data_IF_091705589742
#
_entry.id   IF_091705589742
#
_cell.length_a   1.000
_cell.length_b   1.000
_cell.length_c   1.000
_cell.angle_alpha   90.00
_cell.angle_beta   90.00
_cell.angle_gamma   90.00
#
_symmetry.space_group_name_H-M   'P 1'
#
loop_
_entity.id
_entity.type
_entity.pdbx_description
1 polymer ?
#
# COMPACT_ATOMS: atom_id res chain seq x y z
N UNK A 1 -8.31 -28.93 -28.64
CA UNK A 1 -7.79 -27.43 -29.48
C UNK A 1 -7.17 -27.01 -28.18
N UNK A 2 -5.52 -27.30 -28.07
CA UNK A 2 -5.06 -27.06 -26.77
C UNK A 2 -4.50 -25.40 -27.16
N UNK A 3 -4.55 -24.45 -25.73
CA UNK A 3 -3.68 -23.43 -25.94
C UNK A 3 -2.50 -23.37 -24.91
N UNK A 4 -1.23 -22.70 -25.42
CA UNK A 4 -0.16 -22.94 -24.98
C UNK A 4 0.12 -22.06 -23.52
N UNK A 5 0.92 -22.68 -22.95
CA UNK A 5 1.79 -21.77 -21.90
C UNK A 5 2.06 -20.65 -21.57
N UNK A 6 2.64 -19.74 -21.27
CA UNK A 6 3.26 -18.72 -21.12
C UNK A 6 5.07 -18.61 -21.40
N UNK A 7 5.16 -19.95 -21.53
CA UNK A 7 6.58 -19.84 -21.28
C UNK A 7 7.87 -19.85 -22.66
N UNK A 8 7.51 -19.37 -23.30
CA UNK A 8 8.01 -18.96 -24.79
C UNK A 8 8.53 -17.36 -24.96
N UNK A 9 8.69 -17.11 -24.44
CA UNK A 9 8.80 -15.67 -24.44
C UNK A 9 10.20 -14.85 -24.10
N UNK A 10 10.97 -15.87 -23.46
CA UNK A 10 12.50 -15.56 -22.73
C UNK A 10 13.65 -16.80 -23.38
N UNK A 11 14.26 -16.47 -23.73
CA UNK A 11 15.61 -17.72 -24.30
C UNK A 11 16.42 -17.56 -23.12
N UNK A 12 16.56 -18.70 -22.43
CA UNK A 12 17.20 -18.73 -21.40
C UNK A 12 18.97 -18.59 -21.86
N UNK A 13 19.44 -17.25 -20.90
CA UNK A 13 20.59 -17.25 -20.99
C UNK A 13 21.29 -18.34 -20.44
N UNK A 14 22.11 -19.59 -20.77
CA UNK A 14 22.62 -20.26 -20.57
C UNK A 14 24.03 -19.72 -19.88
N UNK A 15 24.32 -19.57 -18.66
CA UNK A 15 26.23 -19.27 -18.14
C UNK A 15 26.80 -20.55 -18.59
N UNK A 16 27.71 -21.08 -19.35
CA UNK A 16 28.47 -21.77 -19.44
C UNK A 16 29.39 -21.77 -18.62
N UNK A 17 29.35 -22.58 -17.16
CA UNK A 17 30.87 -22.38 -16.31
C UNK A 17 31.97 -23.45 -16.85
N UNK A 18 32.88 -22.72 -17.30
CA UNK A 18 34.27 -23.52 -17.69
C UNK A 18 34.51 -24.28 -16.84
N UNK A 19 34.66 -25.49 -16.60
CA UNK A 19 35.71 -26.20 -15.60
C UNK A 19 37.43 -25.84 -15.68
N UNK A 20 37.40 -26.17 -14.92
CA UNK A 20 39.09 -26.35 -14.53
C UNK A 20 39.89 -27.23 -13.43
N UNK A 21 40.25 -28.13 -13.98
CA UNK A 21 40.94 -29.80 -13.15
C UNK A 21 41.68 -29.56 -11.59
N UNK A 22 41.50 -30.26 -10.80
CA UNK A 22 42.20 -30.80 -10.50
C UNK A 22 43.52 -30.30 -9.35
N UNK A 23 43.54 -30.58 -8.24
CA UNK A 23 44.62 -30.06 -7.52
C UNK A 23 44.85 -30.61 -6.12
N UNK A 24 44.79 -31.77 -5.65
CA UNK A 24 44.95 -32.41 -4.47
C UNK A 24 45.80 -32.04 -3.53
N UNK A 25 46.15 -31.53 -2.02
CA UNK A 25 46.89 -31.99 -1.10
C UNK A 25 46.53 -32.06 0.24
N UNK A 26 46.62 -33.29 0.99
CA UNK A 26 46.79 -33.86 2.18
C UNK A 26 46.32 -32.36 3.85
N UNK A 27 45.44 -33.29 4.35
CA UNK A 27 45.33 -33.81 5.71
C UNK A 27 46.45 -32.79 6.35
N UNK A 28 45.15 -32.20 7.65
CA UNK A 28 45.32 -32.53 9.62
C UNK A 28 44.11 -32.51 10.03
N UNK A 29 43.76 -34.02 10.49
CA UNK A 29 42.76 -34.32 11.67
C UNK A 29 43.10 -33.02 12.59
N UNK A 30 41.87 -32.29 13.36
CA UNK A 30 41.88 -32.48 14.73
C UNK A 30 40.12 -32.37 15.31
N UNK A 31 40.04 -33.64 16.14
CA UNK A 31 38.99 -33.80 17.02
C UNK A 31 39.05 -33.27 18.15
N UNK A 32 37.99 -32.96 18.97
CA UNK A 32 36.85 -33.35 19.82
C UNK A 32 36.31 -32.19 20.31
N UNK A 33 35.44 -31.60 20.86
CA UNK A 33 34.10 -32.50 21.34
C UNK A 33 33.02 -31.94 21.54
N UNK A 34 31.56 -32.58 21.65
CA UNK A 34 30.42 -32.05 22.16
C UNK A 34 30.31 -32.07 23.25
N UNK A 35 29.29 -31.97 23.56
CA UNK A 35 27.53 -31.89 24.41
C UNK A 35 27.01 -30.90 24.46
N UNK A 36 25.51 -30.68 24.34
CA UNK A 36 24.97 -31.47 24.93
C UNK A 36 23.53 -31.24 26.04
N UNK A 37 22.20 -31.45 25.85
CA UNK A 37 21.77 -30.64 26.84
C UNK A 37 21.10 -29.57 27.67
N UNK A 38 19.64 -29.18 27.47
CA UNK A 38 18.54 -29.38 27.65
C UNK A 38 18.03 -28.53 28.19
N UNK A 39 16.54 -28.54 27.75
CA UNK A 39 15.04 -28.42 28.51
C UNK A 39 14.90 -27.14 29.66
N UNK A 40 14.72 -26.51 29.38
CA UNK A 40 13.07 -26.03 30.57
C UNK A 40 12.32 -24.56 30.57
N UNK A 41 11.21 -25.10 29.78
CA UNK A 41 10.03 -23.85 29.90
C UNK A 41 10.19 -23.16 31.74
N UNK A 42 9.74 -21.78 31.34
CA UNK A 42 9.18 -21.24 32.71
C UNK A 42 8.12 -20.14 32.64
N UNK A 43 6.80 -20.02 32.64
CA UNK A 43 5.73 -19.30 32.52
C UNK A 43 6.28 -17.94 33.61
N UNK A 44 5.43 -16.79 32.99
CA UNK A 44 5.44 -15.58 33.75
C UNK A 44 4.09 -15.48 34.24
N UNK A 45 3.12 -15.64 35.42
CA UNK A 45 2.52 -14.82 35.83
C UNK A 45 2.89 -13.84 36.89
N UNK A 46 1.79 -12.74 36.60
CA UNK A 46 1.97 -12.12 38.38
C UNK A 46 1.99 -10.49 38.10
N UNK A 47 0.93 -9.56 38.17
CA UNK A 47 1.02 -8.28 39.31
C UNK A 47 2.11 -7.68 39.52
N UNK A 48 1.77 -6.34 39.38
CA UNK A 48 2.14 -4.90 40.09
C UNK A 48 1.74 -5.07 41.77
N UNK A 49 2.13 -4.08 43.15
CA UNK A 49 1.95 -2.61 41.93
C UNK A 49 3.18 -1.94 42.51
N UNK A 50 2.68 -0.41 42.62
CA UNK A 50 3.81 0.76 42.30
C UNK A 50 4.54 1.09 43.71
N UNK A 51 5.55 1.57 43.06
CA UNK A 51 6.28 2.53 44.14
C UNK A 51 7.29 3.05 43.43
N UNK A 52 7.14 4.71 43.39
CA UNK A 52 8.35 5.80 42.79
C UNK A 52 9.56 6.51 43.43
N UNK A 53 10.36 6.34 42.74
CA UNK A 53 11.38 6.86 43.55
C UNK A 53 12.35 7.57 42.29
N UNK A 54 13.42 8.76 42.31
CA UNK A 54 13.82 9.85 41.01
C UNK A 54 15.15 9.28 41.13
N UNK A 55 15.79 8.94 40.11
CA UNK A 55 16.76 8.72 39.43
C UNK A 55 17.37 9.97 38.71
N UNK A 56 18.39 11.07 39.39
CA UNK A 56 18.91 11.96 38.84
C UNK A 56 20.19 11.63 39.49
N UNK A 57 21.51 11.30 38.48
CA UNK A 57 22.84 11.44 38.69
C UNK A 57 23.00 12.05 37.16
N UNK A 58 24.14 12.94 37.29
CA UNK A 58 24.49 13.44 36.10
C UNK A 58 26.06 12.77 35.91
N UNK A 59 26.33 11.90 35.26
CA UNK A 59 27.73 11.50 34.94
C UNK A 59 28.08 12.29 33.89
N UNK A 60 29.53 13.14 34.29
CA UNK A 60 29.96 14.16 34.28
C UNK A 60 31.41 13.67 33.29
N UNK A 61 31.63 13.14 31.91
CA UNK A 61 32.56 12.63 31.48
C UNK A 61 33.49 13.59 30.73
N UNK A 62 34.85 14.36 31.54
CA UNK A 62 36.07 14.73 31.00
C UNK A 62 37.08 14.55 29.99
N UNK A 63 36.63 15.13 28.89
CA UNK A 63 37.52 15.55 28.00
C UNK A 63 39.62 15.43 28.11
N UNK A 64 40.13 14.58 27.35
CA UNK A 64 41.46 14.68 27.76
C UNK A 64 41.74 14.34 25.95
N UNK A 65 42.59 15.32 25.29
CA UNK A 65 43.38 15.75 24.20
C UNK A 65 43.68 14.68 23.31
N UNK A 66 43.12 14.42 21.97
CA UNK A 66 43.90 13.86 20.59
C UNK A 66 43.88 15.35 19.86
N UNK A 67 44.69 15.33 19.41
CA UNK A 67 45.95 16.16 18.20
C UNK A 67 44.88 16.47 16.95
N UNK A 68 44.96 17.76 16.39
CA UNK A 68 44.39 17.88 15.05
C UNK A 68 45.28 17.05 13.81
N UNK A 69 43.99 16.76 13.09
CA UNK A 69 44.23 16.31 11.63
C UNK A 69 42.82 16.84 10.68
N UNK A 70 43.33 17.87 10.37
CA UNK A 70 42.46 18.46 9.12
C UNK A 70 41.49 17.73 8.02
N UNK A 71 40.32 17.01 8.17
CA UNK A 71 40.24 16.51 7.19
C UNK A 71 38.86 17.32 6.82
N UNK A 72 38.33 18.47 6.00
CA UNK A 72 36.98 18.92 5.75
C UNK A 72 35.97 18.17 5.94
N UNK A 73 35.62 17.65 6.87
CA UNK A 73 33.83 16.90 6.85
C UNK A 73 33.07 18.07 6.32
N UNK A 74 32.28 17.83 5.70
CA UNK A 74 31.10 18.02 5.15
C UNK A 74 29.97 18.13 6.47
N UNK A 75 29.90 19.16 7.56
CA UNK A 75 29.11 19.12 8.37
C UNK A 75 27.66 19.20 7.99
N UNK A 76 26.97 17.86 7.47
CA UNK A 76 25.60 17.79 7.78
C UNK A 76 25.02 18.12 8.96
N UNK A 77 24.41 19.22 8.33
CA UNK A 77 23.61 20.58 9.35
C UNK A 77 22.62 19.74 9.92
N UNK A 78 22.74 19.04 11.48
CA UNK A 78 21.75 18.34 12.01
C UNK A 78 20.72 19.57 11.70
N UNK A 79 19.54 19.26 11.04
CA UNK A 79 18.25 19.48 11.21
C UNK A 79 18.01 19.58 12.77
N UNK A 80 18.17 20.83 13.33
CA UNK A 80 17.25 20.93 14.39
C UNK A 80 15.73 20.65 14.48
N UNK A 81 15.66 19.72 14.89
CA UNK A 81 14.10 19.27 15.61
C UNK A 81 14.09 19.90 16.79
N UNK A 82 13.49 21.31 16.23
CA UNK A 82 12.63 22.28 17.20
C UNK A 82 11.75 21.52 17.37
N UNK A 83 11.38 19.95 18.68
CA UNK A 83 10.27 20.07 19.30
C UNK A 83 9.17 21.12 19.31
N UNK A 84 8.39 21.18 18.33
CA UNK A 84 7.34 22.22 18.26
C UNK A 84 6.95 22.03 20.25
N UNK A 85 6.13 23.27 20.49
CA UNK A 85 5.46 23.05 21.96
C UNK A 85 5.05 21.59 22.25
N UNK A 86 5.49 20.99 22.87
CA UNK A 86 4.49 19.85 23.43
C UNK A 86 3.11 20.14 23.90
N UNK A 87 2.59 19.13 22.88
CA UNK A 87 0.87 19.30 22.87
C UNK A 87 0.77 19.54 24.55
N UNK A 88 -0.26 20.40 25.17
CA UNK A 88 -0.54 20.29 25.89
C UNK A 88 -1.61 19.59 26.72
N UNK A 89 -2.24 19.02 25.94
CA UNK A 89 -3.45 18.00 26.21
C UNK A 89 -2.79 16.65 26.23
N UNK A 90 -3.52 15.79 26.96
CA UNK A 90 -3.55 14.07 26.45
C UNK A 90 -4.33 14.01 25.17
N UNK A 91 -3.14 12.64 24.74
CA UNK A 91 -4.06 12.49 23.37
C UNK A 91 -3.83 11.05 23.67
N UNK A 92 -4.92 10.09 22.68
CA UNK A 92 -5.02 8.67 22.63
C UNK A 92 -5.08 8.37 20.81
N UNK A 93 -3.94 7.28 20.33
CA UNK A 93 -4.04 6.54 19.04
C UNK A 93 -5.07 5.86 19.09
N UNK A 94 -5.94 5.21 18.51
CA UNK A 94 -6.68 3.85 18.36
C UNK A 94 -6.36 3.89 16.89
N UNK A 95 -5.55 2.68 16.48
CA UNK A 95 -5.43 2.12 15.52
C UNK A 95 -5.59 0.37 15.35
N UNK A 96 -6.06 0.16 14.53
CA UNK A 96 -6.08 -1.40 14.32
C UNK A 96 -4.58 -1.97 13.73
N UNK A 97 -4.34 -3.53 14.45
CA UNK A 97 -3.39 -3.96 13.93
C UNK A 97 -3.14 -4.23 12.59
N UNK A 98 -1.87 -3.80 11.82
CA UNK A 98 -2.06 -4.65 10.48
C UNK A 98 -1.29 -5.28 9.76
N UNK A 99 -1.53 -6.34 9.18
CA UNK A 99 -1.11 -6.85 8.17
C UNK A 99 -0.92 -6.52 7.16
N UNK A 100 0.37 -6.55 6.56
CA UNK A 100 0.85 -5.51 5.02
C UNK A 100 1.89 -6.45 4.54
N UNK A 101 1.46 -7.05 3.14
CA UNK A 101 2.35 -7.35 2.08
C UNK A 101 1.71 -8.28 1.07
N UNK A 102 2.28 -8.93 0.16
CA UNK A 102 2.00 -9.54 -0.80
C UNK A 102 1.45 -10.99 -0.04
N UNK A 103 0.24 -11.69 -0.42
CA UNK A 103 -0.03 -13.16 -0.54
C UNK A 103 -0.96 -12.94 1.00
N UNK A 104 -0.52 -11.58 1.24
CA UNK A 104 -1.16 -11.45 2.97
C UNK A 104 -2.52 -11.83 3.05
N UNK A 105 -3.56 -11.70 2.00
CA UNK A 105 -5.09 -12.65 1.94
C UNK A 105 -5.36 -13.62 2.20
N UNK A 106 -3.84 -14.84 1.98
CA UNK A 106 -4.40 -16.42 2.39
C UNK A 106 -3.62 -16.22 3.83
N UNK A 107 -3.65 -15.26 4.70
CA UNK A 107 -3.14 -15.50 6.10
C UNK A 107 -4.56 -15.50 6.90
N UNK A 108 -5.76 -14.72 6.18
CA UNK A 108 -7.07 -14.62 6.57
C UNK A 108 -7.45 -15.56 7.51
N UNK A 109 -7.39 -16.90 7.28
CA UNK A 109 -8.03 -18.28 8.32
C UNK A 109 -7.17 -17.68 9.64
N UNK A 110 -5.78 -17.74 9.66
CA UNK A 110 -4.95 -17.91 10.31
C UNK A 110 -5.20 -16.83 11.61
N UNK A 111 -5.63 -15.50 11.17
CA UNK A 111 -6.03 -14.57 11.79
C UNK A 111 -7.54 -14.55 12.67
N UNK A 112 -8.45 -14.84 11.63
CA UNK A 112 -9.49 -15.11 11.80
C UNK A 112 -9.98 -15.88 12.99
N UNK A 113 -8.88 -16.95 13.46
CA UNK A 113 -8.82 -17.86 14.57
C UNK A 113 -9.12 -17.14 15.86
N UNK A 114 -8.48 -15.52 16.16
CA UNK A 114 -9.02 -14.90 16.77
C UNK A 114 -10.59 -13.95 17.21
N UNK A 115 -10.83 -14.51 16.38
CA UNK A 115 -12.33 -14.18 16.35
C UNK A 115 -13.53 -15.05 17.10
N UNK A 116 -13.39 -16.19 16.83
CA UNK A 116 -14.27 -17.36 16.80
C UNK A 116 -14.24 -18.52 15.91
N UNK A 117 -15.25 -19.47 15.46
CA UNK A 117 -15.13 -20.61 14.97
C UNK A 117 -16.32 -20.33 13.95
N UNK A 118 -17.24 -18.94 14.07
CA UNK A 118 -18.45 -18.73 13.53
C UNK A 118 -18.42 -17.25 12.97
N UNK A 119 -17.72 -17.28 11.53
CA UNK A 119 -17.43 -16.03 10.61
C UNK A 119 -18.37 -15.95 9.82
N UNK A 120 -19.04 -14.46 9.49
CA UNK A 120 -19.16 -13.73 8.46
C UNK A 120 -18.47 -13.23 7.78
N UNK A 121 -18.56 -13.66 6.49
CA UNK A 121 -18.05 -13.10 5.24
C UNK A 121 -18.38 -11.98 4.22
N UNK A 122 -18.36 -10.75 4.44
CA UNK A 122 -18.99 -9.46 3.44
C UNK A 122 -17.70 -9.33 2.55
N UNK A 123 -18.52 -9.49 1.33
CA UNK A 123 -17.93 -9.01 -0.18
C UNK A 123 -18.50 -8.33 -0.92
N UNK A 124 -17.74 -7.25 -1.49
CA UNK A 124 -18.47 -6.71 -2.74
C UNK A 124 -18.70 -7.18 -3.76
N UNK A 125 -19.94 -7.08 -4.39
CA UNK A 125 -20.39 -8.24 -5.34
C UNK A 125 -19.34 -8.49 -6.78
N UNK A 126 -18.82 -7.23 -7.02
CA UNK A 126 -17.91 -7.34 -8.01
C UNK A 126 -16.33 -8.04 -7.73
N UNK A 127 -16.29 -8.60 -6.42
CA UNK A 127 -14.98 -9.22 -6.04
C UNK A 127 -15.30 -10.72 -5.84
N UNK A 128 -16.81 -10.81 -5.65
CA UNK A 128 -17.65 -12.40 -4.88
C UNK A 128 -17.01 -13.49 -5.80
N UNK A 129 -16.79 -13.52 -7.34
CA UNK A 129 -16.11 -14.38 -7.94
C UNK A 129 -14.54 -14.22 -8.12
N UNK A 130 -13.82 -13.46 -7.47
CA UNK A 130 -12.47 -12.72 -7.87
C UNK A 130 -11.88 -14.39 -7.10
N UNK A 131 -10.51 -14.48 -7.74
CA UNK A 131 -9.17 -15.42 -6.93
C UNK A 131 -9.41 -14.93 -5.51
N UNK A 132 -9.22 -13.51 -5.39
CA UNK A 132 -9.19 -13.23 -3.92
C UNK A 132 -10.17 -13.65 -2.80
N UNK A 133 -11.24 -13.35 -3.47
CA UNK A 133 -12.39 -13.96 -3.16
C UNK A 133 -12.45 -15.21 -2.23
N UNK A 134 -11.99 -15.93 -3.42
CA UNK A 134 -12.09 -17.58 -3.27
C UNK A 134 -10.77 -17.91 -1.99
N UNK A 135 -9.68 -17.46 -2.44
CA UNK A 135 -8.48 -17.56 -1.45
C UNK A 135 -9.33 -17.14 0.04
N UNK A 136 -9.97 -16.34 0.12
CA UNK A 136 -10.00 -16.18 1.81
C UNK A 136 -11.20 -16.96 2.27
N UNK A 137 -12.32 -17.39 1.38
CA UNK A 137 -13.52 -18.63 1.89
C UNK A 137 -12.58 -19.75 1.97
N UNK A 138 -11.76 -20.31 0.88
CA UNK A 138 -10.97 -21.43 1.06
C UNK A 138 -10.00 -21.26 2.76
N UNK A 139 -9.37 -20.49 2.71
CA UNK A 139 -9.04 -19.63 3.92
C UNK A 139 -9.73 -19.98 5.42
N UNK A 140 -10.95 -19.73 5.36
CA UNK A 140 -11.44 -19.22 6.45
C UNK A 140 -12.23 -21.03 6.67
N UNK A 141 -12.60 -21.43 5.58
CA UNK A 141 -12.72 -23.42 5.83
C UNK A 141 -14.15 -23.82 6.58
N UNK A 142 -14.27 -24.22 7.20
CA UNK A 142 -15.35 -24.42 7.95
C UNK A 142 -15.61 -23.14 9.54
N UNK A 143 -14.66 -22.33 9.36
CA UNK A 143 -15.07 -21.25 10.21
C UNK A 143 -16.66 -20.53 9.71
N UNK A 144 -16.62 -20.57 7.80
CA UNK A 144 -17.35 -19.62 7.02
C UNK A 144 -18.88 -20.33 7.25
N UNK A 145 -19.21 -19.91 8.09
CA UNK A 145 -20.95 -20.42 8.67
C UNK A 145 -22.00 -19.21 7.54
N UNK A 146 -21.19 -18.05 6.95
CA UNK A 146 -22.40 -17.25 6.47
C UNK A 146 -21.50 -16.50 5.41
N UNK A 147 -22.19 -15.84 4.33
CA UNK A 147 -21.53 -15.28 3.12
C UNK A 147 -22.63 -14.09 3.22
N UNK A 148 -21.97 -12.93 2.44
CA UNK A 148 -23.28 -11.45 2.51
C UNK A 148 -22.25 -10.89 1.19
N UNK A 149 -23.40 -10.70 0.50
CA UNK A 149 -22.72 -9.69 -0.66
C UNK A 149 -23.93 -8.74 -1.41
N UNK A 150 -24.94 -8.46 -0.40
CA UNK A 150 -25.73 -7.64 -0.21
C UNK A 150 -25.01 -6.04 -0.53
N UNK A 151 -23.60 -5.52 -0.45
CA UNK A 151 -22.95 -4.02 -0.27
C UNK A 151 -23.60 -3.45 -1.23
N UNK A 152 -24.46 -2.15 -1.42
CA UNK A 152 -24.08 -1.34 -2.21
C UNK A 152 -23.28 0.01 -2.24
N UNK A 153 -23.22 1.13 -2.47
CA UNK A 153 -22.79 2.43 -2.55
C UNK A 153 -23.45 2.97 -1.51
N UNK A 154 -22.80 3.68 -0.17
CA UNK A 154 -22.79 4.63 0.58
C UNK A 154 -23.71 3.86 1.75
N UNK A 155 -23.79 2.33 1.86
CA UNK A 155 -24.17 1.81 2.82
C UNK A 155 -25.47 1.98 3.34
N UNK A 156 -26.57 1.52 2.67
CA UNK A 156 -27.78 1.39 2.74
C UNK A 156 -28.41 0.73 4.27
N UNK A 157 -28.79 1.22 5.05
CA UNK A 157 -29.78 0.96 6.26
C UNK A 157 -29.90 -0.77 5.81
N UNK A 158 -30.80 -1.10 4.96
CA UNK A 158 -31.56 -2.55 5.05
C UNK A 158 -30.36 -3.75 4.18
N UNK A 159 -29.17 -2.70 3.81
CA UNK A 159 -28.18 -3.98 3.73
C UNK A 159 -27.17 -4.12 5.05
N UNK A 160 -27.27 -3.25 6.14
CA UNK A 160 -26.84 -3.51 7.47
C UNK A 160 -27.36 -4.54 7.99
N UNK A 161 -28.86 -4.26 7.67
CA UNK A 161 -29.98 -4.97 8.89
C UNK A 161 -30.16 -6.28 8.06
N UNK A 162 -29.53 -6.65 7.00
CA UNK A 162 -29.99 -7.87 6.04
C UNK A 162 -28.89 -8.46 6.66
N UNK A 163 -27.53 -7.75 6.79
CA UNK A 163 -26.57 -9.06 7.22
C UNK A 163 -26.18 -8.93 8.92
N UNK A 164 -26.86 -8.53 9.61
CA UNK A 164 -27.16 -8.42 10.87
C UNK A 164 -28.01 -9.90 11.32
N UNK A 165 -29.17 -9.58 10.03
CA UNK A 165 -29.76 -10.93 10.22
C UNK A 165 -29.44 -12.44 10.05
N UNK A 166 -28.62 -12.15 9.14
CA UNK A 166 -27.97 -13.55 8.79
C UNK A 166 -26.85 -14.03 10.41
N UNK A 167 -26.32 -12.88 10.58
CA UNK A 167 -25.20 -12.64 11.81
C UNK A 167 -25.94 -13.99 12.81
N UNK A 168 -27.08 -13.42 13.02
CA UNK A 168 -27.91 -13.69 14.59
C UNK A 168 -28.29 -15.01 14.18
N UNK A 169 -28.89 -15.42 12.53
CA UNK A 169 -29.64 -16.67 12.54
C UNK A 169 -28.11 -17.50 12.16
N UNK A 170 -26.88 -17.24 12.00
CA UNK A 170 -25.89 -18.37 11.80
C UNK A 170 -25.37 -18.22 13.11
N UNK A 171 -25.21 -17.57 14.40
CA UNK A 171 -24.72 -17.13 15.56
C UNK A 171 -23.07 -17.18 15.29
N UNK A 172 -23.19 -15.92 14.77
CA UNK A 172 -21.79 -14.86 14.31
C UNK A 172 -21.18 -14.65 15.20
N UNK A 173 -19.58 -15.01 15.49
CA UNK A 173 -18.98 -14.59 16.71
C UNK A 173 -17.93 -13.69 16.20
N UNK A 174 -17.82 -13.60 14.95
CA UNK A 174 -16.94 -12.59 14.20
C UNK A 174 -17.21 -12.25 12.53
N UNK A 175 -16.72 -10.86 12.46
CA UNK A 175 -16.87 -10.82 10.95
C UNK A 175 -15.44 -10.49 10.12
N UNK A 176 -15.59 -10.68 8.96
CA UNK A 176 -14.43 -10.83 7.81
C UNK A 176 -14.60 -10.16 6.67
N UNK A 177 -14.60 -8.66 6.83
CA UNK A 177 -15.11 -7.81 5.64
C UNK A 177 -13.84 -7.35 4.30
N UNK A 178 -14.23 -8.20 2.95
CA UNK A 178 -13.20 -7.18 2.08
C UNK A 178 -14.00 -6.44 0.93
N UNK A 179 -13.57 -5.82 0.62
CA UNK A 179 -13.76 -4.75 -0.48
C UNK A 179 -13.47 -3.26 -0.16
N UNK A 180 -14.39 -2.11 -0.66
CA UNK A 180 -14.00 -0.80 -0.49
C UNK A 180 -14.61 -0.51 0.92
N UNK A 181 -14.52 1.06 0.67
CA UNK A 181 -15.52 1.89 2.27
C UNK A 181 -17.00 1.31 2.62
N UNK A 182 -17.89 0.63 1.41
CA UNK A 182 -19.19 0.28 1.74
C UNK A 182 -19.26 -0.94 2.21
N UNK A 183 -18.48 -2.23 1.66
CA UNK A 183 -18.36 -3.57 2.19
C UNK A 183 -17.85 -3.50 3.90
N UNK A 184 -16.72 -2.84 4.21
CA UNK A 184 -16.03 -2.62 5.34
C UNK A 184 -17.63 -1.89 6.34
N UNK A 185 -18.08 -1.24 5.48
CA UNK A 185 -18.90 0.21 6.58
C UNK A 185 -20.14 -0.87 6.90
N UNK A 186 -20.68 -1.86 5.82
CA UNK A 186 -21.53 -2.78 6.78
C UNK A 186 -21.06 -3.55 7.34
N UNK A 187 -19.71 -3.86 7.64
CA UNK A 187 -19.22 -5.20 8.60
C UNK A 187 -18.57 -4.14 9.90
N UNK A 188 -18.84 -3.26 9.82
CA UNK A 188 -18.75 -2.37 11.21
C UNK A 188 -20.27 -1.62 11.75
N UNK A 189 -21.28 -1.86 11.03
CA UNK A 189 -22.45 -2.16 10.47
C UNK A 189 -22.66 -3.11 12.10
N UNK A 190 -22.71 -4.79 11.54
CA UNK A 190 -22.33 -5.74 11.56
C UNK A 190 -21.66 -5.92 13.37
N UNK A 191 -20.60 -5.37 13.40
CA UNK A 191 -19.73 -5.25 14.40
C UNK A 191 -20.30 -4.59 15.74
N UNK A 192 -20.53 -3.50 15.43
CA UNK A 192 -20.90 -2.37 16.30
C UNK A 192 -22.23 -2.85 17.22
N UNK A 193 -23.10 -3.61 16.78
CA UNK A 193 -24.46 -4.38 17.72
C UNK A 193 -24.08 -5.87 17.54
N UNK A 194 -23.23 -5.94 16.85
CA UNK A 194 -22.82 -7.67 17.13
C UNK A 194 -22.53 -8.24 18.88
N UNK A 195 -22.61 -9.57 19.22
CA UNK A 195 -22.65 -9.76 20.69
C UNK A 195 -20.58 -9.96 20.10
N UNK A 196 -20.29 -9.57 22.10
CA UNK A 196 -18.68 -9.34 21.87
C UNK A 196 -17.83 -11.32 21.33
N UNK A 197 -16.70 -10.73 20.73
CA UNK A 197 -15.97 -11.80 20.53
C UNK A 197 -15.35 -12.67 21.59
N UNK A 198 -15.57 -13.40 21.60
CA UNK A 198 -13.71 -14.47 22.18
C UNK A 198 -13.16 -14.02 22.33
N UNK A 199 -11.86 -13.40 23.88
CA UNK A 199 -10.50 -12.76 23.53
C UNK A 199 -10.11 -11.49 22.80
N UNK A 200 -10.80 -10.44 22.55
CA UNK A 200 -11.43 -8.87 22.69
C UNK A 200 -11.20 -8.49 24.06
N UNK A 201 -9.82 -8.09 24.26
CA UNK A 201 -9.59 -7.44 25.54
C UNK A 201 -10.25 -6.43 25.99
N UNK A 202 -9.51 -5.91 27.00
CA UNK A 202 -10.56 -4.28 27.54
C UNK A 202 -10.46 -3.25 26.88
N UNK A 203 -11.38 -2.96 26.68
CA UNK A 203 -11.46 -1.24 25.54
C UNK A 203 -11.85 -1.06 24.12
N UNK A 204 -11.96 -2.89 23.23
CA UNK A 204 -12.65 -2.15 22.15
C UNK A 204 -14.44 -1.78 22.42
N UNK A 205 -15.45 -1.78 22.92
CA UNK A 205 -16.62 -1.42 22.61
C UNK A 205 -17.37 -2.51 22.97
N UNK A 206 -18.35 -2.94 23.67
CA UNK A 206 -18.60 -4.32 23.63
C UNK A 206 -19.59 -4.71 22.54
N UNK A 207 -18.54 -4.35 20.98
CA UNK A 207 -19.53 -5.75 19.70
C UNK A 207 -18.43 -6.54 19.17
N UNK A 208 -19.06 -6.86 18.31
CA UNK A 208 -17.74 -8.35 17.85
C UNK A 208 -16.83 -7.79 16.83
N UNK A 209 -15.56 -8.65 16.49
CA UNK A 209 -14.55 -8.66 16.30
C UNK A 209 -14.71 -8.91 14.55
N UNK A 210 -13.94 -7.21 14.25
CA UNK A 210 -14.09 -7.46 12.46
C UNK A 210 -12.77 -6.88 11.78
N UNK A 211 -12.03 -8.07 11.04
CA UNK A 211 -11.12 -8.34 10.26
C UNK A 211 -11.50 -6.88 8.98
N UNK A 212 -10.68 -6.52 8.45
CA UNK A 212 -11.10 -5.71 7.03
C UNK A 212 -9.81 -5.99 5.95
N UNK A 213 -10.35 -6.30 4.84
CA UNK A 213 -9.40 -6.47 3.85
C UNK A 213 -9.85 -5.33 2.79
N UNK A 214 -9.48 -3.96 2.37
CA UNK A 214 -9.50 -3.21 1.79
C UNK A 214 -8.87 -3.31 0.46
N UNK A 215 -9.55 -3.16 -0.57
CA UNK A 215 -9.41 -3.31 -2.22
C UNK A 215 -9.61 -1.87 -2.47
N UNK A 216 -9.95 -1.12 -1.49
CA UNK A 216 -9.91 0.67 -2.23
C UNK A 216 -9.18 1.80 -1.20
N UNK A 217 -8.83 2.87 -1.61
CA UNK A 217 -7.97 3.60 -0.91
C UNK A 217 -9.30 4.18 0.22
N UNK A 218 -9.93 3.65 0.91
CA UNK A 218 -10.88 4.42 1.49
C UNK A 218 -10.92 5.10 2.75
N UNK A 219 -9.98 4.39 3.46
CA UNK A 219 -9.15 4.45 4.58
C UNK A 219 -10.41 3.83 5.44
N UNK A 220 -11.50 3.42 5.49
CA UNK A 220 -12.34 2.92 6.12
C UNK A 220 -12.15 2.09 7.72
N UNK A 221 -11.12 0.86 7.02
CA UNK A 221 -10.49 0.32 7.76
C UNK A 221 -9.88 0.73 9.08
N UNK A 222 -9.57 2.10 8.96
CA UNK A 222 -8.17 3.04 9.69
C UNK A 222 -9.22 3.25 11.09
N UNK A 223 -10.25 3.44 10.52
CA UNK A 223 -11.24 4.66 11.75
C UNK A 223 -12.69 3.78 12.58
N UNK A 224 -12.95 4.16 13.65
CA UNK A 224 -14.32 4.13 14.28
C UNK A 224 -15.23 4.56 13.88
N UNK A 225 -15.35 4.49 12.40
CA UNK A 225 -16.78 5.73 12.07
C UNK A 225 -17.40 5.23 10.80
N UNK A 226 -17.98 4.40 10.77
CA UNK A 226 -19.24 4.14 10.01
C UNK A 226 -20.39 5.22 9.45
N UNK A 227 -20.65 5.27 8.08
CA UNK A 227 -22.45 6.32 7.57
C UNK A 227 -22.57 5.15 6.66
N UNK A 228 -24.18 4.95 7.53
CA UNK A 228 -24.99 3.93 7.10
C UNK A 228 -26.00 5.31 6.04
N UNK A 229 -26.92 4.92 5.01
CA UNK A 229 -27.92 5.71 4.54
C UNK A 229 -29.30 5.82 4.50
N UNK A 230 -30.46 6.16 4.77
CA UNK A 230 -31.66 5.94 4.91
C UNK A 230 -32.00 5.92 3.26
N UNK A 231 -32.03 5.14 2.47
CA UNK A 231 -32.76 5.07 1.02
C UNK A 231 -33.58 6.30 0.67
N UNK A 232 -35.19 5.87 2.05
CA UNK A 232 -36.10 6.80 1.90
C UNK A 232 -35.78 8.47 1.68
N UNK A 233 -35.27 8.72 3.09
CA UNK A 233 -35.44 9.82 3.69
C UNK A 233 -34.43 10.78 2.96
N UNK A 234 -33.25 9.68 2.15
CA UNK A 234 -32.28 10.46 1.53
C UNK A 234 -30.90 10.81 2.89
N UNK A 235 -31.04 10.46 4.24
CA UNK A 235 -30.51 11.00 5.60
C UNK A 235 -29.31 9.99 5.45
N UNK A 236 -27.86 10.91 5.81
CA UNK A 236 -26.70 9.70 5.83
C UNK A 236 -26.82 9.84 7.70
N UNK A 237 -26.87 8.81 8.09
CA UNK A 237 -26.33 8.91 9.92
C UNK A 237 -24.91 8.00 9.91
N UNK A 238 -24.17 9.15 10.50
CA UNK A 238 -22.82 8.63 10.68
C UNK A 238 -22.74 8.52 12.10
N UNK A 239 -22.31 7.11 12.53
CA UNK A 239 -21.62 6.70 14.05
C UNK A 239 -20.11 6.55 14.29
N UNK A 240 -19.98 7.32 15.34
CA UNK A 240 -18.38 6.83 15.57
C UNK A 240 -18.54 5.94 17.06
N UNK A 241 -17.37 4.45 16.92
CA UNK A 241 -18.69 3.49 17.94
C UNK A 241 -16.67 3.00 18.01
N UNK A 242 -16.22 2.62 19.22
CA UNK A 242 -14.92 2.11 19.45
C UNK A 242 -15.21 0.67 19.03
N UNK A 243 -16.47 0.07 19.16
CA UNK A 243 -16.57 -1.91 18.23
C UNK A 243 -16.84 -1.30 16.43
N UNK A 244 -16.29 -0.32 16.11
CA UNK A 244 -16.24 -0.53 14.58
C UNK A 244 -14.85 -0.32 13.85
N UNK A 245 -14.00 -0.18 15.21
CA UNK A 245 -12.31 0.08 14.73
C UNK A 245 -12.53 -1.69 14.27
N UNK A 246 -11.80 -1.59 12.89
CA UNK A 246 -11.48 -3.31 12.72
C UNK A 246 -10.62 -3.49 13.78
N UNK A 247 -10.01 -4.92 14.10
CA UNK A 247 -9.47 -5.69 14.72
C UNK A 247 -7.97 -5.34 14.22
N UNK A 248 -8.28 -6.07 12.79
CA UNK A 248 -7.09 -6.28 12.14
C UNK A 248 -7.28 -6.24 10.53
N UNK A 249 -6.74 -4.70 9.89
CA UNK A 249 -6.71 -4.59 8.55
C UNK A 249 -5.34 -5.15 7.88
N UNK A 250 -6.02 -5.68 7.02
CA UNK A 250 -5.07 -6.76 5.65
C UNK A 250 -4.82 -5.83 4.12
N UNK A 251 -3.58 -5.60 4.39
CA UNK A 251 -3.41 -5.05 3.00
C UNK A 251 -2.70 -5.98 2.03
N UNK A 252 -3.28 -6.73 1.12
CA UNK A 252 -2.64 -6.97 -0.09
C UNK A 252 -2.27 -6.27 -1.13
N UNK A 253 -1.39 -5.81 -1.54
CA UNK A 253 -0.81 -4.96 -2.28
C UNK A 253 -1.81 -5.83 -3.93
N UNK A 254 -1.46 -7.03 -4.13
CA UNK A 254 -2.10 -7.91 -5.09
C UNK A 254 -3.13 -7.95 -5.19
N UNK A 255 -4.53 -7.67 -4.40
CA UNK A 255 -6.30 -7.94 -4.78
C UNK A 255 -6.44 -6.40 -5.08
N UNK A 256 -5.34 -4.71 -5.24
CA UNK A 256 -5.48 -3.89 -5.87
C UNK A 256 -5.38 -3.63 -7.46
N UNK A 257 -4.16 -4.42 -7.51
CA UNK A 257 -3.69 -4.42 -9.05
C UNK A 257 -4.85 -3.98 -10.33
N UNK A 258 -5.73 -5.00 -9.98
CA UNK A 258 -6.93 -4.76 -10.96
C UNK A 258 -7.84 -4.06 -10.71
N UNK A 259 -7.69 -2.99 -9.39
CA UNK A 259 -8.97 -2.07 -9.29
C UNK A 259 -8.57 -1.16 -10.80
N UNK A 260 -9.87 -0.77 -11.41
CA UNK A 260 -10.17 0.25 -12.62
C UNK A 260 -9.25 1.30 -11.86
N UNK A 261 -8.79 2.18 -13.13
CA UNK A 261 -8.26 3.31 -13.21
C UNK A 261 -8.53 4.38 -12.44
N UNK A 262 -9.94 4.73 -12.71
CA UNK A 262 -10.93 5.57 -11.99
C UNK A 262 -11.66 5.41 -11.21
N UNK A 263 -11.65 4.23 -10.49
CA UNK A 263 -12.03 4.20 -9.06
C UNK A 263 -10.59 4.16 -8.35
N UNK A 264 -9.34 3.60 -9.06
CA UNK A 264 -8.25 4.33 -8.09
C UNK A 264 -7.85 5.71 -8.46
N UNK A 265 -8.40 6.63 -9.50
CA UNK A 265 -7.83 7.49 -9.01
C UNK A 265 -9.01 8.65 -8.11
N UNK A 266 -9.97 8.18 -8.08
CA UNK A 266 -10.90 9.33 -7.23
C UNK A 266 -10.78 8.61 -5.84
N UNK A 267 -10.69 7.24 -5.38
CA UNK A 267 -10.24 6.85 -4.09
C UNK A 267 -8.89 7.34 -3.65
N UNK A 268 -7.76 7.25 -4.84
CA UNK A 268 -6.60 7.98 -4.17
C UNK A 268 -6.77 8.93 -3.57
N UNK A 269 -7.61 9.97 -4.56
CA UNK A 269 -7.89 11.32 -4.33
C UNK A 269 -8.49 11.54 -2.57
N UNK A 270 -9.28 11.09 -2.41
CA UNK A 270 -10.19 10.76 -1.10
C UNK A 270 -8.98 10.56 -0.10
N UNK A 271 -8.06 9.34 -0.05
CA UNK A 271 -7.10 9.62 0.86
C UNK A 271 -6.00 10.61 0.51
N UNK A 272 -5.88 10.98 -0.18
CA UNK A 272 -4.83 12.57 -0.23
C UNK A 272 -5.54 13.28 0.41
N UNK A 273 -6.73 14.05 0.07
CA UNK A 273 -7.93 15.24 0.81
C UNK A 273 -7.78 14.57 2.82
N UNK A 274 -8.27 13.44 2.88
CA UNK A 274 -7.94 13.05 4.52
C UNK A 274 -6.11 13.02 5.08
N UNK A 275 -5.22 13.04 4.11
CA UNK A 275 -4.16 13.39 4.63
C UNK A 275 -3.95 15.23 4.76
N UNK A 276 -4.53 15.60 4.00
CA UNK A 276 -4.52 17.55 3.65
C UNK A 276 -5.75 17.38 4.97
N UNK A 277 -6.30 16.65 4.92
CA UNK A 277 -6.53 17.72 6.20
C UNK A 277 -6.47 17.17 7.92
N UNK A 278 -5.59 16.13 7.52
CA UNK A 278 -5.30 15.33 8.95
C UNK A 278 -3.94 16.36 9.48
N UNK A 279 -3.60 17.08 8.26
CA UNK A 279 -1.95 18.36 9.03
C UNK A 279 -2.62 19.83 9.57
N UNK A 280 -4.21 19.51 9.01
CA UNK A 280 -4.80 21.05 9.80
C UNK A 280 -6.34 20.85 10.85
N UNK A 281 -6.13 19.42 11.14
CA UNK A 281 -7.30 19.04 11.81
C UNK A 281 -7.02 19.69 13.11
N UNK A 282 -8.67 20.22 14.12
CA UNK A 282 -8.43 21.05 14.88
C UNK A 282 -8.29 20.12 16.40
N UNK A 283 -7.75 19.08 16.28
CA UNK A 283 -7.61 17.71 17.45
C UNK A 283 -6.38 17.35 17.06
N UNK A 284 -5.70 17.77 16.15
CA UNK A 284 -4.37 16.97 15.84
C UNK A 284 -3.57 17.06 16.94
N UNK A 285 -2.76 15.64 17.06
CA UNK A 285 -1.69 15.09 18.07
C UNK A 285 -0.57 15.49 17.56
N UNK A 286 0.60 14.99 17.80
CA UNK A 286 2.07 14.83 17.44
C UNK A 286 2.22 14.18 16.23
N UNK A 287 1.76 12.63 16.47
CA UNK A 287 1.84 11.76 15.52
C UNK A 287 1.34 11.24 14.15
N UNK A 288 -0.28 12.90 13.99
CA UNK A 288 -0.98 12.60 13.09
C UNK A 288 -0.33 13.22 11.63
N UNK A 289 -0.11 14.21 11.94
CA UNK A 289 0.70 15.16 10.76
C UNK A 289 2.28 15.38 9.64
N UNK A 290 3.28 14.09 10.71
CA UNK A 290 4.07 13.04 10.23
C UNK A 290 3.77 11.63 9.14
N UNK A 291 2.51 11.13 9.56
CA UNK A 291 1.99 9.91 9.19
C UNK A 291 1.14 10.77 8.03
N UNK A 292 0.77 11.60 7.97
CA UNK A 292 -0.22 12.31 7.04
C UNK A 292 0.79 12.47 5.80
N UNK A 293 1.73 13.40 5.94
CA UNK A 293 2.81 13.92 5.27
C UNK A 293 3.51 12.90 4.37
N UNK A 294 4.09 11.77 5.20
CA UNK A 294 4.43 10.74 4.49
C UNK A 294 3.06 9.90 2.89
N UNK A 295 1.83 9.89 3.42
CA UNK A 295 0.73 9.72 2.51
C UNK A 295 0.92 10.62 1.59
N UNK A 296 0.83 11.97 1.92
CA UNK A 296 1.23 12.63 0.62
C UNK A 296 2.10 12.45 -0.55
N UNK A 297 3.28 12.14 -0.37
CA UNK A 297 4.61 11.50 -0.62
C UNK A 297 3.79 10.58 -1.53
N UNK A 298 3.67 9.33 -0.97
CA UNK A 298 3.19 8.22 -1.94
C UNK A 298 2.25 8.42 -2.45
N UNK A 299 1.31 9.05 -2.15
CA UNK A 299 0.23 9.52 -3.30
C UNK A 299 0.74 10.21 -4.46
N UNK A 300 1.27 11.29 -4.19
CA UNK A 300 1.77 12.27 -4.93
C UNK A 300 3.14 11.55 -5.84
N UNK A 301 3.89 10.44 -5.48
CA UNK A 301 4.88 9.82 -6.23
C UNK A 301 4.21 8.87 -7.63
N UNK A 302 3.03 7.90 -6.93
CA UNK A 302 2.49 7.43 -7.32
C UNK A 302 1.81 8.31 -8.62
N UNK A 303 0.65 8.93 -8.55
CA UNK A 303 0.37 9.62 -9.99
C UNK A 303 1.57 10.15 -11.01
N UNK A 304 2.74 10.61 -10.47
CA UNK A 304 3.82 10.80 -11.20
C UNK A 304 4.53 10.07 -11.84
N UNK A 305 4.57 8.57 -11.03
CA UNK A 305 4.97 7.52 -12.15
C UNK A 305 4.02 7.13 -13.12
N UNK A 306 2.88 7.56 -13.17
CA UNK A 306 1.36 7.37 -14.32
C UNK A 306 2.06 8.55 -15.18
N UNK A 307 2.28 9.39 -14.94
CA UNK A 307 2.21 10.72 -16.22
C UNK A 307 3.77 10.32 -16.38
N UNK A 308 4.41 9.80 -16.20
CA UNK A 308 6.10 9.36 -16.66
C UNK A 308 5.57 8.38 -17.81
N UNK A 309 4.69 7.32 -17.87
CA UNK A 309 4.62 5.95 -18.34
C UNK A 309 3.85 6.63 -19.77
N UNK A 310 2.73 7.92 -19.48
CA UNK A 310 2.25 8.09 -20.38
C UNK A 310 2.84 8.73 -21.56
N UNK A 311 4.16 9.55 -20.52
CA UNK A 311 4.63 10.83 -21.58
C UNK A 311 5.63 10.22 -22.31
N UNK A 312 6.68 8.73 -21.70
CA UNK A 312 7.77 7.96 -22.33
C UNK A 312 7.46 8.01 -23.73
N UNK A 313 6.82 7.36 -24.23
CA UNK A 313 7.20 6.93 -25.77
C UNK A 313 7.13 8.32 -26.46
N UNK A 314 6.46 9.02 -26.22
CA UNK A 314 6.37 10.53 -27.19
C UNK A 314 7.54 11.07 -26.18
N UNK A 315 8.31 11.03 -25.65
CA UNK A 315 10.12 11.80 -24.81
C UNK A 315 10.68 11.05 -26.00
N UNK A 316 10.50 9.54 -25.91
CA UNK A 316 11.76 8.91 -26.79
C UNK A 316 11.58 9.21 -28.40
N UNK A 317 10.41 9.51 -28.84
CA UNK A 317 10.13 9.60 -29.81
C UNK A 317 10.55 11.27 -30.59
N UNK A 318 10.88 11.99 -29.49
CA UNK A 318 11.33 13.57 -29.62
C UNK A 318 12.52 13.20 -29.62
N UNK A 319 12.90 12.11 -29.17
CA UNK A 319 14.75 12.98 -28.87
C UNK A 319 15.15 11.68 -29.90
N UNK A 320 14.67 10.80 -30.50
CA UNK A 320 15.51 9.79 -31.59
C UNK A 320 16.28 10.07 -32.51
N UNK A 321 16.12 10.89 -33.10
CA UNK A 321 17.31 11.81 -34.26
C UNK A 321 18.60 12.46 -33.17
N UNK A 322 18.05 12.91 -32.06
CA UNK A 322 19.55 13.52 -31.40
C UNK A 322 20.26 12.54 -30.62
N UNK A 323 19.77 11.47 -30.65
CA UNK A 323 20.44 10.04 -29.80
C UNK A 323 20.41 8.50 -30.36
N UNK A 324 20.36 8.22 -31.65
CA UNK A 324 20.32 7.10 -32.32
C UNK A 324 20.82 5.97 -31.51
N UNK A 325 21.82 6.28 -31.81
CA UNK A 325 22.71 4.56 -30.98
C UNK A 325 22.34 4.48 -29.60
N UNK A 326 21.63 4.88 -29.06
CA UNK A 326 20.93 5.22 -27.35
C UNK A 326 19.26 4.48 -27.98
N UNK A 327 18.61 4.67 -28.87
CA UNK A 327 17.36 3.89 -29.65
C UNK A 327 17.56 2.66 -29.85
N UNK A 328 18.68 2.95 -30.43
CA UNK A 328 18.55 1.59 -31.01
C UNK A 328 18.88 0.31 -30.05
N UNK A 329 20.03 0.82 -29.01
CA UNK A 329 20.34 0.02 -27.73
C UNK A 329 19.08 -0.55 -27.32
N UNK A 330 17.69 0.52 -26.80
CA UNK A 330 17.06 0.52 -26.17
C UNK A 330 15.91 -0.72 -26.76
N UNK A 331 15.86 -0.34 -28.41
CA UNK A 331 15.05 -1.08 -28.84
C UNK A 331 15.26 -2.69 -28.96
N UNK A 332 16.60 -2.61 -29.24
CA UNK A 332 17.28 -4.33 -29.28
C UNK A 332 17.31 -4.86 -27.27
N UNK A 333 17.41 -4.20 -26.36
CA UNK A 333 17.13 -4.39 -24.99
C UNK A 333 15.30 -5.52 -24.76
N UNK A 334 14.70 -4.29 -25.37
CA UNK A 334 12.99 -4.52 -25.60
C UNK A 334 12.65 -5.82 -26.81
N UNK A 335 13.80 -5.96 -27.02
CA UNK A 335 13.84 -7.53 -28.12
C UNK A 335 13.49 -7.06 -30.31
N UNK A 336 13.49 -6.34 -30.13
CA UNK A 336 13.80 -5.49 -31.53
C UNK A 336 14.47 -6.40 -32.43
N UNK A 337 15.60 -6.89 -31.82
CA UNK A 337 16.67 -7.51 -32.38
C UNK A 337 17.64 -6.70 -32.83
N UNK A 338 19.07 -7.06 -33.21
CA UNK A 338 20.53 -6.45 -32.76
C UNK A 338 20.35 -5.40 -34.26
N UNK A 339 20.49 -4.10 -33.59
CA UNK A 339 20.66 -2.75 -34.40
C UNK A 339 19.63 -2.59 -35.19
N UNK A 340 18.59 -2.28 -34.83
CA UNK A 340 17.66 -1.75 -36.16
C UNK A 340 17.83 -0.34 -36.10
N UNK A 341 17.88 0.61 -37.22
CA UNK A 341 17.99 1.58 -37.91
C UNK A 341 16.54 2.21 -37.64
N UNK A 342 15.70 1.37 -37.64
CA UNK A 342 14.64 2.60 -37.49
C UNK A 342 14.14 3.36 -35.87
N UNK A 343 14.60 4.55 -36.12
CA UNK A 343 14.63 5.40 -34.66
C UNK A 343 13.08 5.99 -34.17
N UNK A 344 11.93 4.70 -34.63
CA UNK A 344 10.81 5.23 -33.79
C UNK A 344 10.61 3.31 -33.23
N UNK A 345 11.42 2.53 -33.45
CA UNK A 345 11.26 0.76 -32.81
C UNK A 345 11.42 1.08 -31.65
N UNK A 346 12.24 2.21 -30.94
CA UNK A 346 12.22 2.11 -29.33
C UNK A 346 10.75 2.96 -28.83
N UNK A 347 10.46 3.90 -29.47
CA UNK A 347 9.41 4.64 -28.94
C UNK A 347 7.94 3.65 -29.29
N UNK A 348 7.91 2.91 -29.73
CA UNK A 348 7.13 1.84 -30.41
C UNK A 348 7.04 0.47 -29.50
N UNK A 349 8.25 0.36 -28.90
CA UNK A 349 8.24 -1.16 -28.23
C UNK A 349 7.66 -0.47 -26.82
N UNK A 350 7.95 1.26 -26.05
CA UNK A 350 7.58 1.59 -25.61
C UNK A 350 6.16 1.43 -24.81
N UNK A 351 5.98 2.05 -26.08
CA UNK A 351 4.07 2.22 -26.27
C UNK A 351 3.70 0.89 -26.26
N UNK A 352 3.98 0.18 -26.55
CA UNK A 352 2.92 -1.67 -26.41
C UNK A 352 3.29 -2.06 -25.36
N UNK A 353 4.98 -1.75 -24.73
CA UNK A 353 4.66 -1.99 -22.82
C UNK A 353 4.28 -1.41 -22.26
N UNK A 354 3.82 -0.14 -22.35
CA UNK A 354 2.27 0.86 -21.38
C UNK A 354 1.14 0.04 -21.97
N UNK A 355 0.71 0.14 -22.88
CA UNK A 355 -0.61 -1.13 -23.42
C UNK A 355 -0.63 -2.16 -22.87
N UNK A 356 0.55 -2.22 -22.19
CA UNK A 356 0.19 -3.85 -21.84
C UNK A 356 -0.08 -3.49 -20.40
N UNK A 357 0.04 -2.12 -19.40
CA UNK A 357 0.12 -2.13 -18.22
C UNK A 357 -1.27 -1.29 -17.83
N UNK A 358 -2.25 -1.70 -16.73
CA UNK A 358 -3.08 -0.89 -16.08
C UNK A 358 -3.50 0.36 -15.67
N UNK A 359 -2.22 0.97 -16.58
CA UNK A 359 -2.21 2.29 -16.37
C UNK A 359 -2.92 3.41 -17.58
N UNK A 360 -3.53 4.86 -17.38
CA UNK A 360 -3.38 4.99 -18.27
C UNK A 360 -2.69 5.33 -19.79
N UNK A 361 -3.07 5.12 -21.09
CA UNK A 361 -2.56 5.90 -22.40
C UNK A 361 -2.42 6.95 -22.30
N UNK A 362 -3.11 8.10 -21.84
CA UNK A 362 -3.39 9.30 -22.09
C UNK A 362 -3.85 10.51 -21.17
N UNK A 363 -2.78 11.44 -21.43
CA UNK A 363 -3.23 12.64 -20.24
C UNK A 363 -4.69 13.23 -19.76
N UNK A 364 -5.31 13.03 -21.14
CA UNK A 364 -7.02 13.03 -20.24
C UNK A 364 -7.80 12.05 -19.77
N UNK A 365 -6.66 10.86 -19.72
CA UNK A 365 -7.04 9.58 -19.47
C UNK A 365 -6.78 9.64 -17.88
N UNK A 366 -5.80 10.43 -17.80
CA UNK A 366 -4.85 10.68 -16.48
C UNK A 366 -5.59 12.16 -15.39
N UNK A 367 -6.80 12.47 -16.07
CA UNK A 367 -7.11 13.59 -15.48
C UNK A 367 -6.70 15.06 -16.10
N UNK A 368 -5.85 15.12 -16.68
CA UNK A 368 -5.03 15.90 -17.70
C UNK A 368 -6.16 17.14 -18.24
N UNK A 369 -5.82 18.60 -17.91
CA UNK A 369 -7.22 19.40 -18.57
C UNK A 369 -6.75 19.85 -19.65
N UNK A 370 -7.42 19.70 -20.56
CA UNK A 370 -6.63 20.71 -22.35
C UNK A 370 -6.19 21.59 -22.02
N UNK A 371 -6.40 22.67 -21.20
CA UNK A 371 -6.17 23.88 -20.88
C UNK A 371 -4.93 24.31 -19.97
N UNK A 372 -4.45 23.06 -19.44
CA UNK A 372 -3.76 23.17 -18.53
C UNK A 372 -2.12 22.60 -19.59
N UNK A 373 -2.21 22.26 -20.79
CA UNK A 373 -1.14 21.90 -21.90
C UNK A 373 -0.01 23.50 -21.91
N UNK A 374 -0.55 24.30 -22.01
CA UNK A 374 -0.10 25.29 -22.31
C UNK A 374 0.90 26.20 -21.12
N UNK A 375 0.14 25.81 -19.93
CA UNK A 375 1.13 26.43 -18.67
C UNK A 375 2.00 25.39 -18.39
N UNK A 376 1.91 24.30 -18.71
CA UNK A 376 2.93 23.15 -18.49
C UNK A 376 3.91 23.21 -19.09
N UNK A 377 3.65 23.06 -20.31
CA UNK A 377 4.88 23.58 -21.15
C UNK A 377 5.96 25.16 -21.04
N UNK A 378 5.26 25.69 -20.33
CA UNK A 378 5.33 27.01 -19.93
C UNK A 378 7.18 26.75 -18.85
N UNK A 379 5.92 25.86 -17.98
CA UNK A 379 6.95 25.83 -16.50
C UNK A 379 7.83 25.00 -17.17
N UNK A 380 7.76 23.52 -17.50
CA UNK A 380 8.14 22.53 -17.81
C UNK A 380 10.08 23.15 -18.76
N UNK A 381 9.69 24.13 -19.61
CA UNK A 381 10.63 24.54 -20.53
C UNK A 381 11.80 25.47 -19.17
N UNK A 382 11.56 26.07 -18.46
CA UNK A 382 12.59 26.24 -17.31
C UNK A 382 12.82 25.26 -16.23
N UNK A 383 12.51 24.60 -16.30
CA UNK A 383 12.90 23.20 -15.54
C UNK A 383 14.35 23.18 -15.61
N UNK A 384 15.33 22.94 -14.49
CA UNK A 384 16.64 22.34 -15.18
C UNK A 384 16.59 20.90 -15.23
N UNK A 385 15.73 20.21 -15.23
CA UNK A 385 15.97 18.64 -15.99
C UNK A 385 15.94 18.64 -17.14
N UNK A 386 14.79 19.24 -18.09
CA UNK A 386 14.12 19.31 -19.48
C UNK A 386 15.88 20.29 -19.90
N UNK A 387 16.10 21.18 -19.42
CA UNK A 387 17.74 21.90 -19.88
C UNK A 387 18.53 20.82 -20.35
N UNK A 388 18.48 19.41 -19.53
CA UNK A 388 20.04 18.86 -19.80
C UNK A 388 19.14 17.87 -20.56
N UNK A 389 18.19 17.59 -21.17
CA UNK A 389 17.48 17.09 -22.41
C UNK A 389 18.91 16.98 -23.70
N UNK A 390 18.99 15.68 -24.31
CA UNK A 390 19.76 15.60 -25.34
C UNK A 390 19.23 16.12 -26.56
N UNK A 391 18.32 16.48 -26.58
CA UNK A 391 17.60 17.55 -27.52
C UNK A 391 17.36 18.87 -27.12
N UNK A 392 17.85 19.93 -27.57
CA UNK A 392 17.65 21.29 -26.82
C UNK A 392 15.79 21.54 -27.37
N UNK A 393 15.18 21.72 -26.52
CA UNK A 393 14.10 22.13 -26.17
C UNK A 393 13.42 22.77 -26.00
N UNK A 394 12.04 23.70 -26.16
CA UNK A 394 11.55 24.72 -26.16
C UNK A 394 10.08 24.50 -25.54
N UNK A 395 9.39 25.33 -24.68
CA UNK A 395 7.77 25.38 -24.83
C UNK A 395 6.91 25.71 -25.79
N UNK A 396 7.27 25.22 -27.04
CA UNK A 396 6.52 24.84 -28.18
C UNK A 396 6.41 23.90 -28.44
N UNK A 397 7.63 23.08 -28.30
CA UNK A 397 8.06 21.94 -28.53
C UNK A 397 7.38 20.90 -27.27
N UNK A 398 7.29 20.96 -26.24
CA UNK A 398 6.99 20.68 -25.18
C UNK A 398 5.44 20.54 -25.40
N UNK A 399 5.03 21.47 -25.72
CA UNK A 399 3.69 21.37 -25.74
C UNK A 399 3.01 20.67 -26.89
N UNK A 400 3.56 20.06 -28.16
CA UNK A 400 3.28 19.62 -29.17
C UNK A 400 3.67 17.99 -28.62
N UNK A 401 4.69 18.01 -27.75
CA UNK A 401 4.88 16.44 -27.18
C UNK A 401 3.30 15.79 -25.94
N UNK A 402 3.11 16.98 -25.40
CA UNK A 402 2.25 17.35 -24.53
C UNK A 402 0.83 16.98 -25.06
N UNK A 403 0.33 17.64 -26.42
CA UNK A 403 -0.40 17.41 -27.46
C UNK A 403 -0.79 15.84 -27.71
N UNK A 404 0.49 15.38 -28.14
CA UNK A 404 0.73 14.11 -28.81
C UNK A 404 0.38 13.26 -28.03
N UNK A 405 0.35 12.90 -26.33
CA UNK A 405 0.22 12.69 -25.20
C UNK A 405 -1.08 12.59 -24.73
N UNK A 406 -2.01 13.56 -25.53
CA UNK A 406 -3.73 13.96 -24.41
C UNK A 406 -4.72 12.90 -25.18
#
# INVERSE_FOLDING_TARGET
>A
MGICSPSSIFPRIRCRRRGRRSGGCTTSRSRCRANSSSESAASWTNAGPSTSAPIGSRTRFTSKDRTASSSKSRRIRSRSWRAGRSPSKAWTIQAPRVLFGRGTVGQVGAEAAALGDRILYICTPSLKDSAAARQVRESLGNRLVAEFSGVAPHVPVEAVEAARALAVQHRVEGVVAMGGGSAIGVGKGVAVDGTPSPGTGEGRGGGMALVAIPTTYAGSEMTPVFGTRDADKGVKHVRRDPAALPSLAIYDPEITIDLPAEITASTAMNALAHCVEACYARDVNPVIPPVALEGIRHIVRAAHGVLNAVMLSHVIRFNADAVPDAMAQIADAMGAGARTRDLEAAARFVAAFVESLPVPQRLRDAGVAADSLDPVANDAANNPTVQSNPKAVNAKEIRQILQAAW
#
